data_IF_871444528214
#
_entry.id   IF_871444528214
#
_cell.length_a   1.000
_cell.length_b   1.000
_cell.length_c   1.000
_cell.angle_alpha   90.00
_cell.angle_beta   90.00
_cell.angle_gamma   90.00
#
_symmetry.space_group_name_H-M   'P 1'
#
loop_
_entity.id
_entity.type
_entity.pdbx_description
1 polymer ?
#
# COMPACT_ATOMS: atom_id res chain seq x y z
N UNK A 1 -3.54 20.00 -17.85
CA UNK A 1 -4.35 19.31 -17.63
C UNK A 1 -3.57 18.26 -16.02
N UNK A 2 -4.56 17.99 -15.29
CA UNK A 2 -4.38 17.49 -14.15
C UNK A 2 -5.48 15.63 -14.18
N UNK A 3 -4.68 15.34 -13.86
CA UNK A 3 -5.41 13.86 -13.57
C UNK A 3 -5.44 13.34 -12.38
N UNK A 4 -6.45 12.56 -10.92
CA UNK A 4 -5.87 11.96 -10.36
C UNK A 4 -6.18 13.40 -8.87
N UNK A 5 -6.59 14.26 -9.33
CA UNK A 5 -7.02 15.59 -8.74
C UNK A 5 -7.67 15.81 -7.01
N UNK A 6 -7.27 15.57 -5.58
CA UNK A 6 -8.15 15.51 -4.88
C UNK A 6 -7.51 16.75 -3.60
N UNK A 7 -8.49 17.11 -2.92
CA UNK A 7 -9.99 16.62 -2.98
C UNK A 7 -10.61 16.98 -4.53
N UNK A 8 -11.56 15.95 -4.70
CA UNK A 8 -12.31 15.91 -5.87
C UNK A 8 -13.00 17.56 -6.56
N UNK A 9 -12.92 17.71 -7.73
CA UNK A 9 -13.94 19.40 -7.94
C UNK A 9 -15.33 19.08 -7.47
N UNK A 10 -15.46 19.80 -6.48
CA UNK A 10 -17.18 20.48 -5.72
C UNK A 10 -17.25 19.51 -4.60
N UNK A 11 -15.79 18.50 -3.98
CA UNK A 11 -15.98 18.80 -2.57
C UNK A 11 -15.93 20.00 -1.71
N UNK A 12 -16.37 20.16 -0.33
CA UNK A 12 -16.43 21.15 0.09
C UNK A 12 -14.82 21.01 1.07
N UNK A 13 -14.56 22.21 1.30
CA UNK A 13 -12.86 22.48 2.03
C UNK A 13 -13.32 23.33 2.99
N UNK A 14 -12.39 23.03 3.93
CA UNK A 14 -12.02 24.14 4.97
C UNK A 14 -11.13 25.26 4.48
N UNK A 15 -11.08 26.03 5.46
CA UNK A 15 -10.84 27.53 5.67
C UNK A 15 -8.72 26.96 4.97
N UNK A 16 -8.37 25.92 5.96
CA UNK A 16 -7.37 25.44 5.98
C UNK A 16 -7.13 24.11 4.73
N UNK A 17 -7.13 23.87 3.57
CA UNK A 17 -6.76 22.47 3.02
C UNK A 17 -5.61 22.67 1.99
N UNK A 18 -5.35 21.11 1.69
CA UNK A 18 -4.30 20.87 0.76
C UNK A 18 -4.79 20.36 -0.41
N UNK A 19 -4.55 20.59 -1.75
CA UNK A 19 -4.76 19.88 -2.98
C UNK A 19 -3.31 19.02 -3.36
N UNK A 20 -3.60 18.19 -4.29
CA UNK A 20 -2.62 17.16 -4.78
C UNK A 20 -2.87 16.92 -6.34
N UNK A 21 -2.33 16.40 -7.25
CA UNK A 21 -2.80 15.82 -8.45
C UNK A 21 -1.39 15.13 -9.37
N UNK A 22 -1.65 15.00 -10.49
CA UNK A 22 -0.43 14.28 -11.05
C UNK A 22 -0.34 15.21 -12.54
N UNK A 23 0.16 16.23 -12.72
CA UNK A 23 0.18 16.75 -13.90
C UNK A 23 0.52 15.89 -15.42
N UNK A 24 -0.64 16.28 -16.39
CA UNK A 24 -0.33 15.50 -17.60
C UNK A 24 1.50 16.11 -18.11
N UNK A 25 1.21 17.40 -18.27
CA UNK A 25 2.72 17.84 -18.98
C UNK A 25 3.84 18.16 -18.11
N UNK A 26 4.98 17.85 -18.61
CA UNK A 26 6.25 18.57 -17.76
C UNK A 26 6.42 19.73 -17.61
N UNK A 27 7.17 20.51 -16.42
CA UNK A 27 7.41 21.71 -16.67
C UNK A 27 5.72 22.94 -16.49
N UNK A 28 5.30 22.56 -15.97
CA UNK A 28 4.03 23.32 -15.44
C UNK A 28 4.59 24.13 -14.49
N UNK A 29 4.06 25.77 -14.22
CA UNK A 29 4.87 26.74 -13.54
C UNK A 29 3.69 26.86 -12.73
N UNK A 30 2.65 26.62 -12.89
CA UNK A 30 1.70 27.15 -12.01
C UNK A 30 0.32 26.95 -12.39
N UNK A 31 -0.65 26.63 -11.26
CA UNK A 31 -2.00 26.29 -11.09
C UNK A 31 -3.00 27.30 -10.88
N UNK A 32 -3.71 27.14 -11.15
CA UNK A 32 -5.01 28.28 -10.58
C UNK A 32 -6.37 27.49 -10.19
N UNK A 33 -6.57 27.63 -9.24
CA UNK A 33 -8.06 27.04 -8.08
C UNK A 33 -8.64 28.18 -8.51
N UNK A 34 -10.14 27.09 -8.47
CA UNK A 34 -10.98 28.13 -8.11
C UNK A 34 -12.09 27.44 -7.15
N UNK A 35 -12.26 28.70 -6.26
CA UNK A 35 -13.03 28.02 -5.07
C UNK A 35 -14.02 29.41 -4.95
N UNK A 36 -15.00 28.53 -4.31
CA UNK A 36 -16.15 29.13 -4.33
C UNK A 36 -17.32 28.49 -3.53
N UNK A 37 -18.53 28.96 -3.16
CA UNK A 37 -19.56 29.29 -2.44
C UNK A 37 -21.08 28.36 -3.52
N UNK A 38 -20.49 27.84 -4.73
CA UNK A 38 -21.46 27.81 -5.83
C UNK A 38 -22.91 28.59 -5.80
N UNK A 39 -22.91 29.82 -4.93
CA UNK A 39 -23.84 31.16 -5.36
C UNK A 39 -23.14 32.11 -6.00
N UNK A 40 -21.80 32.51 -5.92
CA UNK A 40 -20.91 33.64 -6.18
C UNK A 40 -20.43 33.26 -7.41
N UNK A 41 -19.54 34.29 -7.94
CA UNK A 41 -18.29 33.93 -8.86
C UNK A 41 -17.25 32.95 -8.10
N UNK A 42 -16.67 32.13 -8.69
CA UNK A 42 -15.36 31.30 -7.59
C UNK A 42 -14.30 32.55 -7.32
N UNK A 43 -13.49 32.56 -6.97
CA UNK A 43 -12.19 33.38 -6.36
C UNK A 43 -11.38 32.17 -7.25
N UNK A 44 -10.92 33.03 -8.14
CA UNK A 44 -9.62 32.24 -8.54
C UNK A 44 -8.08 32.59 -7.75
N UNK A 45 -7.36 31.32 -7.51
CA UNK A 45 -6.34 31.56 -6.70
C UNK A 45 -5.02 31.09 -7.26
N UNK A 46 -4.25 31.67 -8.18
CA UNK A 46 -2.89 31.53 -8.79
C UNK A 46 -1.99 30.94 -8.21
N UNK A 47 -1.23 29.82 -8.14
CA UNK A 47 -0.07 29.38 -7.07
C UNK A 47 0.84 28.92 -8.02
N UNK A 48 2.34 29.80 -8.05
CA UNK A 48 3.24 29.32 -9.07
C UNK A 48 3.70 28.09 -8.28
N UNK A 49 3.63 27.29 -9.01
CA UNK A 49 4.79 25.66 -9.15
C UNK A 49 6.29 25.95 -8.91
N UNK A 50 6.44 24.73 -7.53
CA UNK A 50 8.21 25.00 -7.66
C UNK A 50 8.62 23.39 -7.59
N UNK A 51 9.75 23.28 -8.05
CA UNK A 51 9.96 21.76 -7.55
C UNK A 51 10.79 21.50 -7.01
N UNK A 52 10.40 20.58 -5.88
CA UNK A 52 11.01 19.46 -5.05
C UNK A 52 11.90 18.97 -5.40
N UNK A 53 12.93 19.64 -4.51
CA UNK A 53 14.62 18.80 -4.40
C UNK A 53 14.61 17.28 -3.90
N UNK A 54 13.48 16.88 -3.50
CA UNK A 54 13.36 15.44 -2.67
C UNK A 54 13.61 15.72 -1.06
N UNK A 55 13.21 17.02 -0.82
CA UNK A 55 13.11 17.39 1.11
C UNK A 55 11.40 16.62 1.34
N UNK A 56 10.39 16.68 0.45
CA UNK A 56 9.24 16.26 0.61
C UNK A 56 8.91 14.81 -0.63
N UNK A 57 8.12 13.60 0.18
CA UNK A 57 7.69 12.43 -0.95
C UNK A 57 6.27 13.22 -1.10
N UNK A 58 6.07 13.86 -2.50
CA UNK A 58 4.99 14.53 -3.15
C UNK A 58 4.24 13.31 -3.82
N UNK A 59 4.57 11.50 -3.33
CA UNK A 59 4.27 10.48 -4.21
C UNK A 59 3.40 9.79 -3.26
N UNK A 60 4.06 10.39 -1.69
CA UNK A 60 3.50 9.32 -0.55
C UNK A 60 2.14 10.94 -0.53
N UNK A 61 2.57 12.06 -0.54
CA UNK A 61 0.98 12.70 -0.43
C UNK A 61 0.18 12.94 -1.22
N UNK A 62 0.40 12.42 -2.28
CA UNK A 62 -1.02 12.49 -3.12
C UNK A 62 -1.38 10.75 -3.03
N UNK A 63 -0.66 9.80 -2.59
CA UNK A 63 -1.32 8.70 -2.30
C UNK A 63 -2.34 8.67 -1.26
N UNK A 64 -1.56 9.63 -0.21
CA UNK A 64 -2.67 9.62 0.98
C UNK A 64 -4.12 10.50 0.87
N UNK A 65 -3.84 11.19 -0.10
CA UNK A 65 -4.98 12.35 -0.32
C UNK A 65 -6.05 11.47 -1.00
N UNK A 66 -5.21 10.58 -2.25
CA UNK A 66 -6.04 9.93 -2.91
C UNK A 66 -6.82 8.58 -1.96
N UNK A 67 -6.42 7.80 -0.99
CA UNK A 67 -6.63 7.14 0.10
C UNK A 67 -7.61 7.80 0.97
N UNK A 68 -7.98 9.07 1.13
CA UNK A 68 -8.64 9.57 1.53
C UNK A 68 -9.90 9.58 0.97
N UNK A 69 -9.67 10.33 -0.28
CA UNK A 69 -10.82 10.16 -0.86
C UNK A 69 -11.41 9.29 -1.21
N UNK A 70 -10.81 7.32 -1.49
CA UNK A 70 -11.34 6.38 -1.35
C UNK A 70 -11.86 5.43 -0.36
N UNK A 71 -11.28 6.27 0.65
CA UNK A 71 -12.35 5.98 2.18
C UNK A 71 -13.99 6.44 2.50
N UNK A 72 -14.03 7.28 1.57
CA UNK A 72 -15.49 7.88 1.56
C UNK A 72 -16.30 6.65 1.13
N UNK A 73 -15.87 5.48 0.40
CA UNK A 73 -16.50 4.71 -0.19
C UNK A 73 -15.46 3.22 0.27
N UNK A 74 -15.29 3.07 1.06
CA UNK A 74 -14.32 2.05 1.47
C UNK A 74 -14.73 0.79 1.28
N UNK A 75 -15.89 0.38 1.08
CA UNK A 75 -16.22 -1.37 0.89
C UNK A 75 -15.90 -1.11 -0.36
N UNK A 76 -16.18 -0.42 -1.42
CA UNK A 76 -16.08 -0.70 -2.85
C UNK A 76 -14.91 -0.29 -3.12
N UNK A 77 -14.04 0.11 -2.27
CA UNK A 77 -12.74 0.72 -2.64
C UNK A 77 -11.47 -0.07 -1.94
N UNK A 78 -11.60 -1.43 -0.67
CA UNK A 78 -10.89 -1.83 -0.26
C UNK A 78 -9.47 -2.17 -0.36
N UNK A 79 -9.88 -3.32 -1.62
CA UNK A 79 -8.67 -3.60 -2.33
C UNK A 79 -7.48 -2.27 -3.14
N UNK A 80 -8.19 -1.33 -3.91
CA UNK A 80 -7.14 -0.04 -3.94
C UNK A 80 -6.69 0.75 -2.91
N UNK A 81 -7.71 0.51 -1.73
CA UNK A 81 -6.71 1.41 -0.95
C UNK A 81 -5.60 0.64 0.07
N UNK A 82 -6.13 -0.98 0.21
CA UNK A 82 -4.71 -2.24 1.09
C UNK A 82 -3.79 -1.82 -0.33
N UNK A 83 -3.69 -1.88 -1.45
CA UNK A 83 -3.09 -1.91 -2.86
C UNK A 83 -2.23 -0.71 -2.47
N UNK A 84 -2.87 0.83 -2.87
CA UNK A 84 -2.03 2.00 -2.64
C UNK A 84 -1.60 2.15 -1.31
N UNK A 85 -1.95 2.07 -0.11
CA UNK A 85 -0.83 1.68 1.52
C UNK A 85 0.19 0.76 1.96
N UNK A 86 0.03 -0.75 1.12
CA UNK A 86 1.44 -1.37 0.83
C UNK A 86 2.14 -0.48 -0.31
N UNK A 87 1.73 -0.51 -1.47
CA UNK A 87 2.98 0.37 -2.14
C UNK A 87 3.71 1.69 -2.11
N UNK A 88 2.70 2.63 -0.91
CA UNK A 88 3.44 3.95 -0.82
C UNK A 88 3.62 3.62 1.04
N UNK A 89 3.96 2.39 1.76
CA UNK A 89 4.46 2.49 3.21
C UNK A 89 2.69 3.48 4.17
N UNK A 90 1.69 3.49 3.56
CA UNK A 90 0.91 4.09 4.20
C UNK A 90 -0.11 3.25 4.93
N UNK A 91 0.04 3.65 6.26
CA UNK A 91 -1.26 2.69 7.30
C UNK A 91 -2.30 3.38 6.77
N UNK A 92 -3.51 2.38 6.67
CA UNK A 92 -5.19 2.25 6.37
C UNK A 92 -5.73 1.86 7.62
N UNK A 93 -6.82 1.79 7.22
CA UNK A 93 -7.69 1.20 8.25
C UNK A 93 -7.89 -0.16 9.01
N UNK A 94 -7.34 -0.56 7.66
CA UNK A 94 -7.19 -2.43 7.94
C UNK A 94 -5.58 -2.99 7.97
N UNK A 95 -5.16 -1.61 7.75
CA UNK A 95 -2.80 -2.17 7.70
C UNK A 95 -2.58 -1.74 8.99
N UNK A 96 -1.52 -2.69 9.44
CA UNK A 96 -0.93 -1.97 11.04
C UNK A 96 1.02 -2.11 10.35
N UNK A 97 1.53 -1.37 11.07
CA UNK A 97 3.05 -1.35 10.65
C UNK A 97 3.74 -2.36 11.76
N UNK A 98 4.06 -3.30 10.82
CA UNK A 98 4.75 -4.58 11.91
C UNK A 98 6.73 -4.30 11.55
N UNK A 99 7.56 -4.38 12.22
CA UNK A 99 8.73 -4.00 12.34
C UNK A 99 9.52 -5.62 12.26
N UNK A 100 10.33 -6.14 11.36
CA UNK A 100 10.90 -7.26 10.60
C UNK A 100 12.42 -7.00 11.24
N UNK A 101 12.88 -7.52 12.46
CA UNK A 101 14.42 -7.60 12.28
C UNK A 101 15.07 -8.71 11.27
N UNK A 102 14.53 -10.01 11.75
CA UNK A 102 15.16 -10.96 10.47
C UNK A 102 14.19 -11.36 9.60
N UNK A 103 14.83 -12.45 8.69
CA UNK A 103 14.65 -13.13 7.38
C UNK A 103 13.65 -14.42 7.85
N UNK A 104 13.86 -14.30 9.17
CA UNK A 104 12.84 -15.62 9.71
C UNK A 104 11.76 -15.17 9.77
N UNK A 105 11.57 -13.68 10.07
CA UNK A 105 10.14 -12.87 10.36
C UNK A 105 9.37 -12.56 9.15
N UNK A 106 10.20 -12.33 8.03
CA UNK A 106 9.21 -12.46 6.65
C UNK A 106 8.70 -13.90 6.18
N UNK A 107 9.33 -14.59 6.67
CA UNK A 107 8.64 -16.15 6.65
C UNK A 107 7.12 -16.53 7.02
N UNK A 108 7.70 -16.05 8.68
CA UNK A 108 6.43 -16.38 9.57
C UNK A 108 5.53 -15.64 8.85
N UNK A 109 5.64 -14.50 8.38
CA UNK A 109 4.34 -13.66 8.55
C UNK A 109 3.97 -13.30 6.61
N UNK A 110 4.73 -14.48 6.04
CA UNK A 110 4.43 -14.33 4.60
C UNK A 110 4.57 -13.07 3.98
N UNK A 111 5.56 -12.12 4.23
CA UNK A 111 5.47 -10.39 4.32
C UNK A 111 6.59 -11.05 2.71
N UNK A 112 6.78 -10.37 1.33
CA UNK A 112 8.01 -10.13 0.98
C UNK A 112 9.07 -9.28 1.23
N UNK A 113 10.06 -9.90 1.48
CA UNK A 113 11.54 -8.76 2.04
C UNK A 113 11.99 -8.36 1.48
N UNK A 114 12.77 -6.86 1.44
CA UNK A 114 13.76 -6.43 0.39
C UNK A 114 14.94 -7.40 -0.07
N UNK A 115 14.90 -6.97 -1.31
CA UNK A 115 16.00 -7.22 -2.29
C UNK A 115 17.41 -8.22 -1.93
N UNK A 116 18.36 -7.51 -0.85
CA UNK A 116 19.08 -7.66 -0.30
C UNK A 116 18.81 -9.35 0.81
N UNK A 117 17.51 -9.03 0.91
CA UNK A 117 17.26 -10.54 1.69
C UNK A 117 15.98 -11.66 0.90
N UNK A 118 15.62 -11.27 -0.07
CA UNK A 118 15.26 -11.85 -1.33
C UNK A 118 15.50 -13.67 -1.25
N UNK A 119 16.95 -13.79 -1.60
CA UNK A 119 17.83 -14.78 -2.19
C UNK A 119 17.36 -15.93 -0.51
N UNK A 120 17.86 -15.36 0.91
CA UNK A 120 17.81 -15.86 2.17
C UNK A 120 16.33 -16.44 1.81
N UNK A 121 15.60 -15.61 1.89
CA UNK A 121 14.33 -15.27 2.12
C UNK A 121 13.77 -17.04 1.42
N UNK A 122 13.76 -17.31 -0.08
CA UNK A 122 13.53 -18.24 -0.88
C UNK A 122 14.30 -19.13 -0.09
N UNK A 123 15.64 -19.37 0.15
CA UNK A 123 15.72 -20.76 0.64
C UNK A 123 15.16 -21.10 1.57
N UNK A 124 14.99 -19.80 2.71
CA UNK A 124 14.37 -20.65 3.79
C UNK A 124 13.00 -21.22 4.05
N UNK A 125 12.19 -20.50 2.73
CA UNK A 125 11.24 -21.09 1.78
C UNK A 125 11.17 -22.60 1.83
N UNK A 126 11.87 -22.47 0.61
CA UNK A 126 12.22 -23.69 0.32
C UNK A 126 12.78 -25.37 1.13
N UNK A 127 13.93 -24.81 2.23
CA UNK A 127 14.15 -25.63 3.53
C UNK A 127 12.98 -26.15 4.23
N UNK A 128 11.97 -25.31 4.55
CA UNK A 128 10.99 -25.41 5.46
C UNK A 128 9.74 -26.61 4.74
N UNK A 129 9.49 -26.18 3.12
CA UNK A 129 9.09 -27.15 2.42
C UNK A 129 9.19 -28.69 2.45
N UNK A 130 10.51 -28.65 2.35
CA UNK A 130 11.45 -30.05 2.27
C UNK A 130 11.08 -30.57 3.43
N UNK A 131 11.60 -30.04 4.30
CA UNK A 131 11.14 -30.27 6.18
C UNK A 131 10.06 -30.94 6.14
N UNK A 132 9.01 -29.85 6.05
CA UNK A 132 7.46 -30.48 6.07
C UNK A 132 7.09 -31.66 5.61
N UNK A 133 7.74 -32.04 4.31
CA UNK A 133 7.26 -32.97 3.26
C UNK A 133 7.67 -34.21 4.00
N UNK A 134 9.23 -34.21 4.26
CA UNK A 134 9.83 -35.64 4.96
C UNK A 134 8.82 -35.61 6.17
N UNK A 135 8.56 -34.80 6.97
CA UNK A 135 7.74 -35.38 7.96
C UNK A 135 6.88 -35.62 8.00
N UNK A 136 6.01 -35.45 6.89
CA UNK A 136 4.45 -36.20 6.29
C UNK A 136 4.94 -37.45 6.37
N UNK A 137 5.60 -37.44 5.51
CA UNK A 137 6.43 -38.96 4.86
C UNK A 137 6.13 -40.13 6.01
N UNK A 138 7.26 -39.77 6.97
CA UNK A 138 7.50 -40.38 8.33
C UNK A 138 6.45 -40.38 9.03
N UNK A 139 5.33 -39.57 9.31
CA UNK A 139 4.63 -39.82 10.14
C UNK A 139 3.15 -40.46 9.23
N UNK A 140 3.19 -40.76 7.78
CA UNK A 140 2.70 -41.86 7.51
C UNK A 140 3.01 -43.18 7.10
N UNK A 141 4.91 -43.31 7.33
CA UNK A 141 4.52 -44.98 7.50
C UNK A 141 4.57 -45.06 8.65
N UNK A 142 4.91 -44.57 9.72
CA UNK A 142 4.45 -44.69 11.50
C UNK A 142 3.19 -45.21 11.17
N UNK A 143 2.04 -44.41 10.81
CA UNK A 143 0.47 -44.54 10.95
C UNK A 143 0.54 -46.28 10.20
N UNK A 144 1.13 -46.48 8.92
CA UNK A 144 1.07 -47.56 8.37
C UNK A 144 1.49 -48.98 9.26
N UNK A 145 2.42 -48.84 10.10
CA UNK A 145 3.32 -49.61 10.91
C UNK A 145 2.00 -49.99 11.84
N UNK A 146 1.78 -48.94 12.80
CA UNK A 146 0.85 -49.06 13.93
C UNK A 146 -0.66 -49.80 12.93
N UNK A 147 -1.16 -49.79 11.99
CA UNK A 147 -2.31 -50.30 11.30
C UNK A 147 -1.87 -52.12 10.73
N UNK A 148 -0.84 -51.95 10.62
CA UNK A 148 -0.50 -53.53 10.52
C UNK A 148 -0.37 -54.49 12.08
N UNK A 149 0.29 -53.81 12.83
CA UNK A 149 0.47 -54.15 14.10
C UNK A 149 -0.95 -54.69 14.62
N UNK A 150 -2.10 -53.82 14.79
CA UNK A 150 -3.22 -53.99 15.10
C UNK A 150 -4.31 -54.98 14.19
N UNK A 151 -3.58 -55.52 13.03
CA UNK A 151 -4.45 -56.62 12.29
C UNK A 151 -3.83 -57.76 12.72
N UNK A 152 -2.73 -58.36 13.21
CA UNK A 152 -1.72 -59.35 13.55
C UNK A 152 -2.08 -59.77 15.21
#
# INVERSE_FOLDING_TARGET
DFEEVYPQKGTPVQANFSLAGVGKSQGLKQITVLVGDGQQAPQEISIALQPDHGEIDLQQIWAQKKIEALDLQYEDNREEIETLGKQFGIVTRNTSLIVLETTEDYVRYAITPPAELLSEFNRLIKEEHIEKEERVADLLDQAQDITKQLQS
#
